data_IF_199856168512
#
_entry.id   IF_199856168512
#
_cell.length_a   1.000
_cell.length_b   1.000
_cell.length_c   1.000
_cell.angle_alpha   90.00
_cell.angle_beta   90.00
_cell.angle_gamma   90.00
#
_symmetry.space_group_name_H-M   'P 1'
#
loop_
_entity.id
_entity.type
_entity.pdbx_description
1 polymer ?
#
# COMPACT_ATOMS: atom_id res chain seq x y z
N UNK A 1 11.60 10.42 -17.66
CA UNK A 1 10.36 10.19 -17.03
C UNK A 1 10.30 9.25 -15.23
N UNK A 2 10.31 10.13 -14.54
CA UNK A 2 10.46 9.54 -13.03
C UNK A 2 9.38 9.00 -13.03
N UNK A 3 8.93 7.23 -12.86
CA UNK A 3 7.64 6.91 -12.35
C UNK A 3 7.79 7.82 -10.61
N UNK A 4 6.60 7.76 -10.29
CA UNK A 4 6.12 8.29 -9.20
C UNK A 4 6.25 6.93 -8.31
N UNK A 5 7.01 7.19 -7.06
CA UNK A 5 6.95 5.77 -6.29
C UNK A 5 5.65 5.22 -5.96
N UNK A 6 5.69 3.99 -6.44
CA UNK A 6 4.29 3.35 -6.89
C UNK A 6 4.44 2.13 -5.94
N UNK A 7 3.34 1.62 -5.04
CA UNK A 7 3.12 0.62 -4.47
C UNK A 7 2.57 -0.67 -4.74
N UNK A 8 2.69 -1.87 -5.10
CA UNK A 8 2.10 -2.94 -5.49
C UNK A 8 1.76 -3.53 -4.31
N UNK A 9 0.26 -3.19 -4.10
CA UNK A 9 -0.15 -3.65 -3.15
C UNK A 9 -0.64 -5.28 -3.50
N UNK A 10 -0.29 -6.30 -2.11
CA UNK A 10 -0.86 -7.58 -2.15
C UNK A 10 -1.05 -7.99 -1.48
N UNK A 11 -1.84 -7.29 0.25
CA UNK A 11 -2.89 -6.91 0.76
C UNK A 11 -3.40 -6.17 1.59
N UNK A 12 -4.06 -5.94 1.98
CA UNK A 12 -4.90 -4.46 2.86
C UNK A 12 -5.49 -4.86 3.61
N UNK A 13 -4.85 -5.00 5.10
CA UNK A 13 -5.26 -5.70 6.62
C UNK A 13 -5.96 -4.34 7.73
N UNK A 14 -6.92 -4.55 7.40
CA UNK A 14 -7.76 -3.26 8.42
C UNK A 14 -7.25 -3.45 9.98
N UNK A 15 -6.56 -2.80 10.59
CA UNK A 15 -5.54 -2.99 12.20
C UNK A 15 -7.00 -2.35 13.06
N UNK A 16 -7.64 -1.21 12.83
CA UNK A 16 -8.76 -0.34 13.81
C UNK A 16 -9.79 0.58 12.87
N UNK A 17 -10.61 0.70 13.38
CA UNK A 17 -11.31 1.86 13.04
C UNK A 17 -11.02 3.34 12.06
N UNK A 18 -9.67 3.17 12.42
CA UNK A 18 -8.60 4.04 12.07
C UNK A 18 -7.63 4.21 11.33
N UNK A 19 -6.71 2.96 11.41
CA UNK A 19 -5.49 2.48 11.18
C UNK A 19 -5.66 1.17 10.10
N UNK A 20 -5.31 1.42 9.05
CA UNK A 20 -5.48 0.19 8.39
C UNK A 20 -3.93 -0.07 7.53
N UNK A 21 -3.41 -1.35 7.16
CA UNK A 21 -1.83 -1.61 6.75
C UNK A 21 -2.12 -1.62 5.76
N UNK A 22 -1.19 -1.33 4.51
CA UNK A 22 -1.12 -1.52 3.34
C UNK A 22 0.30 -2.53 2.99
N UNK A 23 0.05 -3.97 2.44
CA UNK A 23 1.05 -4.82 2.60
C UNK A 23 1.02 -4.74 0.83
N UNK A 24 2.87 -4.67 0.92
CA UNK A 24 2.94 -4.44 -0.79
C UNK A 24 4.64 -4.60 -1.09
N UNK A 25 4.87 -4.71 -2.27
CA UNK A 25 6.29 -4.47 -3.00
C UNK A 25 5.80 -3.21 -3.47
N UNK A 26 7.64 -1.95 -3.52
CA UNK A 26 7.94 -1.08 -3.28
C UNK A 26 8.94 -0.70 -4.02
N UNK A 27 8.62 0.39 -4.69
CA UNK A 27 9.57 1.50 -5.69
C UNK A 27 9.88 2.73 -4.84
N UNK A 28 11.16 2.70 -4.45
CA UNK A 28 11.46 4.25 -4.01
C UNK A 28 11.39 4.05 -2.52
N UNK A 29 11.04 5.24 -1.66
CA UNK A 29 11.05 5.74 -0.16
C UNK A 29 9.67 6.03 -0.01
N UNK A 30 8.78 5.36 0.88
CA UNK A 30 7.35 5.67 1.48
C UNK A 30 7.74 7.41 2.42
N UNK A 31 7.02 8.20 1.89
CA UNK A 31 6.84 9.62 2.76
C UNK A 31 5.47 9.78 3.58
N UNK A 32 5.29 10.22 4.65
CA UNK A 32 4.11 10.49 5.45
C UNK A 32 3.28 11.60 4.17
N UNK A 33 1.78 11.35 4.13
CA UNK A 33 1.05 12.27 3.72
C UNK A 33 0.05 11.94 2.89
N UNK A 34 -0.12 12.32 1.92
CA UNK A 34 -1.66 11.53 1.36
C UNK A 34 -0.94 11.08 0.33
N UNK A 35 -1.62 10.00 0.03
CA UNK A 35 -1.64 8.94 -0.91
C UNK A 35 -3.20 8.50 -2.11
N UNK A 36 -3.13 8.12 -3.25
CA UNK A 36 -4.11 7.95 -4.01
C UNK A 36 -3.93 6.35 -3.86
N UNK A 37 -5.07 5.76 -3.59
CA UNK A 37 -5.07 3.97 -3.57
C UNK A 37 -5.67 4.26 -5.07
N UNK A 38 -4.94 3.48 -5.92
CA UNK A 38 -5.73 3.35 -7.44
C UNK A 38 -6.02 1.72 -7.56
N UNK A 39 -7.13 1.32 -8.15
CA UNK A 39 -7.11 -0.02 -8.87
C UNK A 39 -7.04 0.14 -10.75
N UNK A 40 -6.48 -0.66 -10.88
CA UNK A 40 -6.26 -0.80 -12.16
C UNK A 40 -6.38 0.75 -13.01
N UNK A 41 -5.78 1.14 -12.28
CA UNK A 41 -4.96 3.05 -12.76
C UNK A 41 -6.50 3.97 -12.50
N UNK A 42 -7.23 3.40 -11.68
CA UNK A 42 -8.72 4.48 -11.44
C UNK A 42 -8.33 4.74 -9.97
N UNK A 43 -8.35 5.78 -9.88
CA UNK A 43 -8.88 6.33 -8.37
C UNK A 43 -9.93 5.57 -7.44
N UNK A 44 -9.40 5.02 -6.23
CA UNK A 44 -10.61 4.47 -5.61
C UNK A 44 -10.72 5.29 -4.54
N UNK A 45 -9.35 6.06 -3.60
CA UNK A 45 -9.66 6.76 -2.58
C UNK A 45 -8.38 7.09 -2.61
N UNK A 46 -8.30 8.21 -1.20
CA UNK A 46 -7.28 9.21 -0.93
C UNK A 46 -7.02 8.63 0.64
N UNK A 47 -6.10 8.05 1.12
CA UNK A 47 -5.64 7.55 2.04
C UNK A 47 -4.24 8.65 3.03
N UNK A 48 -4.48 8.42 4.32
CA UNK A 48 -3.36 9.35 4.48
C UNK A 48 -1.97 8.37 5.49
N UNK A 49 -1.00 8.31 4.87
CA UNK A 49 -0.17 7.73 5.22
C UNK A 49 0.60 8.15 5.83
N UNK A 50 1.16 7.88 7.37
CA UNK A 50 1.52 7.34 8.43
C UNK A 50 3.42 7.70 8.30
N UNK A 51 3.48 6.04 7.79
CA UNK A 51 4.98 5.79 7.54
C UNK A 51 4.81 4.33 7.53
N UNK A 52 5.98 3.69 7.70
CA UNK A 52 6.18 1.98 7.23
C UNK A 52 6.02 1.74 8.96
N UNK A 53 5.72 0.55 9.08
CA UNK A 53 6.07 -0.70 9.90
C UNK A 53 6.67 -1.57 9.58
N UNK A 54 7.86 -1.34 10.75
CA UNK A 54 9.01 -2.56 10.15
C UNK A 54 8.52 -3.94 10.98
N UNK A 55 8.63 -4.90 9.63
CA UNK A 55 7.72 -6.51 9.42
C UNK A 55 9.91 -6.73 9.26
N UNK A 56 9.58 -7.90 11.31
CA UNK A 56 10.19 -9.33 11.21
C UNK A 56 9.97 -10.00 9.77
N UNK A 57 10.28 -9.48 8.49
CA UNK A 57 10.56 -10.55 7.68
C UNK A 57 11.70 -11.41 8.25
N UNK A 58 11.36 -12.63 8.42
CA UNK A 58 12.18 -13.91 8.33
C UNK A 58 12.90 -14.26 7.21
N UNK A 59 14.25 -13.75 7.30
CA UNK A 59 15.38 -13.91 5.90
C UNK A 59 15.25 -15.86 5.23
N UNK A 60 14.22 -16.10 4.38
CA UNK A 60 14.41 -17.13 4.02
C UNK A 60 14.45 -16.57 1.97
N UNK A 61 15.24 -16.77 1.51
CA UNK A 61 15.26 -16.49 0.48
C UNK A 61 15.33 -15.45 -0.62
N UNK A 62 16.14 -15.14 -1.54
CA UNK A 62 16.63 -13.72 -2.58
C UNK A 62 15.24 -12.78 -2.82
N UNK A 63 14.46 -13.09 -2.63
CA UNK A 63 13.09 -12.27 -2.64
C UNK A 63 13.36 -11.24 -1.52
N UNK A 64 12.86 -9.93 -2.28
CA UNK A 64 12.94 -8.51 -1.09
C UNK A 64 11.36 -8.85 -0.73
N UNK A 65 11.41 -8.90 0.77
CA UNK A 65 10.09 -9.08 1.22
C UNK A 65 9.04 -8.09 1.73
N UNK A 66 8.23 -7.81 1.01
CA UNK A 66 6.90 -6.78 1.15
C UNK A 66 7.08 -6.38 2.54
N UNK A 67 6.85 -4.89 2.10
CA UNK A 67 6.96 -3.63 3.13
C UNK A 67 5.54 -3.19 3.73
N UNK A 68 5.15 -3.04 5.04
CA UNK A 68 3.70 -2.87 5.30
C UNK A 68 3.86 -1.10 5.99
N UNK A 69 3.04 -0.46 5.04
CA UNK A 69 2.70 0.62 5.14
C UNK A 69 1.70 0.85 5.79
N UNK A 70 1.77 1.94 7.15
CA UNK A 70 0.62 2.35 7.95
C UNK A 70 -0.06 3.48 7.60
N UNK A 71 -1.57 3.22 7.12
CA UNK A 71 -2.77 5.01 6.91
C UNK A 71 -3.39 5.00 7.40
N UNK A 72 -4.27 5.96 7.27
CA UNK A 72 -5.52 6.39 8.01
C UNK A 72 -6.61 6.78 6.82
N UNK A 73 -7.79 6.53 6.82
CA UNK A 73 -8.72 6.68 6.12
C UNK A 73 -9.57 5.77 5.97
N UNK A 74 -10.61 5.61 5.26
CA UNK A 74 -11.53 4.34 4.70
C UNK A 74 -10.74 3.62 3.41
N UNK A 75 -10.62 2.35 4.05
CA UNK A 75 -10.21 1.59 2.79
C UNK A 75 -11.02 0.45 2.43
N UNK A 76 -12.34 0.27 1.41
CA UNK A 76 -13.02 -0.30 1.00
C UNK A 76 -12.70 -1.92 0.39
N UNK A 77 -11.96 -2.47 1.20
CA UNK A 77 -11.22 -4.03 0.62
C UNK A 77 -12.02 -4.94 -0.06
N UNK A 78 -13.50 -5.27 0.21
CA UNK A 78 -14.17 -5.94 -0.60
C UNK A 78 -14.79 -5.07 -2.14
N UNK A 79 -14.22 -3.90 -2.65
CA UNK A 79 -13.90 -3.76 -4.13
C UNK A 79 -12.83 -4.53 -4.63
N UNK A 80 -11.86 -5.20 -3.96
CA UNK A 80 -10.68 -5.38 -4.44
C UNK A 80 -10.57 -6.63 -4.81
N UNK A 81 -10.25 -7.34 -5.89
CA UNK A 81 -10.16 -8.76 -6.16
C UNK A 81 -8.00 -8.38 -6.60
N UNK A 82 -7.26 -8.98 -5.11
CA UNK A 82 -5.99 -8.96 -5.14
C UNK A 82 -5.47 -10.19 -6.21
N UNK A 83 -6.27 -10.86 -6.82
CA UNK A 83 -5.85 -12.05 -8.12
C UNK A 83 -5.83 -11.44 -9.44
N UNK A 84 -6.65 -10.37 -9.41
CA UNK A 84 -6.83 -9.73 -10.79
C UNK A 84 -6.61 -8.07 -11.12
N UNK A 85 -6.85 -7.93 -9.93
CA UNK A 85 -6.73 -6.30 -9.98
C UNK A 85 -5.14 -6.23 -9.64
N UNK A 86 -5.06 -4.76 -10.62
CA UNK A 86 -3.36 -3.94 -10.23
C UNK A 86 -4.06 -3.31 -9.30
N UNK A 87 -3.39 -3.42 -7.85
CA UNK A 87 -3.55 -2.26 -7.27
C UNK A 87 -2.65 -1.28 -6.64
N UNK A 88 -2.24 -0.27 -6.78
CA UNK A 88 -1.47 0.61 -6.55
C UNK A 88 -1.86 1.87 -5.62
N UNK A 89 -0.18 1.86 -4.93
CA UNK A 89 -0.55 3.19 -3.99
C UNK A 89 0.32 4.61 -4.89
N UNK A 90 -0.31 5.68 -4.84
CA UNK A 90 0.82 6.93 -5.80
C UNK A 90 -0.23 8.56 -4.84
N UNK A 91 1.81 8.83 -4.39
CA UNK A 91 1.80 10.03 -3.49
C UNK A 91 0.99 11.12 -4.52
N UNK A 92 0.50 11.87 -3.94
CA UNK A 92 -0.43 13.14 -4.21
C UNK A 92 0.44 14.29 -4.52
#
# INVERSE_FOLDING_TARGET
MTAAPAIQLLDIIPMSPKETFLVGHFTGTVKPGKWELRINGEALTTVEVIGEAEIEAGRKGKLTPPRVVVCRGPVEKSRIDFTRDEVTLVQL
#
